data_IF_523187302187
#
_entry.id   IF_523187302187
#
_cell.length_a   1.000
_cell.length_b   1.000
_cell.length_c   1.000
_cell.angle_alpha   90.00
_cell.angle_beta   90.00
_cell.angle_gamma   90.00
#
_symmetry.space_group_name_H-M   'P 1'
#
loop_
_entity.id
_entity.type
_entity.pdbx_description
1 polymer ?
#
# COMPACT_ATOMS: atom_id res chain seq x y z
N UNK A 1 -21.07 12.73 -16.88
CA UNK A 1 -19.76 12.49 -16.42
C UNK A 1 -19.75 12.48 -14.93
N UNK A 2 -19.42 11.82 -14.43
CA UNK A 2 -19.24 11.01 -12.88
C UNK A 2 -18.27 11.13 -12.28
N UNK A 3 -17.95 11.44 -11.02
CA UNK A 3 -16.58 11.57 -10.57
C UNK A 3 -15.59 11.21 -10.95
N UNK A 4 -14.45 11.04 -11.22
CA UNK A 4 -13.10 10.29 -12.46
C UNK A 4 -12.67 10.05 -11.13
N UNK A 5 -12.37 8.18 -10.68
CA UNK A 5 -11.35 8.13 -9.20
C UNK A 5 -10.41 7.92 -9.38
N UNK A 6 -9.80 8.50 -10.45
CA UNK A 6 -8.37 8.98 -11.03
C UNK A 6 -7.51 9.90 -9.42
N UNK A 7 -6.68 9.24 -8.33
CA UNK A 7 -6.26 10.23 -7.38
C UNK A 7 -4.48 9.91 -7.69
N UNK A 8 -4.68 10.36 -9.25
CA UNK A 8 -2.86 10.50 -9.51
C UNK A 8 -2.29 11.45 -8.70
N UNK A 9 -1.23 11.68 -8.51
CA UNK A 9 -0.37 13.00 -8.58
C UNK A 9 0.49 13.38 -9.85
N UNK A 10 0.61 14.64 -9.67
CA UNK A 10 0.98 15.11 -10.91
C UNK A 10 2.47 15.58 -11.37
N UNK A 11 3.09 15.21 -10.05
CA UNK A 11 4.53 16.04 -9.98
C UNK A 11 4.61 17.52 -9.25
N UNK A 12 3.41 18.02 -9.01
CA UNK A 12 3.82 19.36 -8.76
C UNK A 12 3.63 19.28 -7.34
N UNK A 13 4.55 19.80 -7.00
CA UNK A 13 5.12 20.08 -4.98
C UNK A 13 4.02 21.37 -4.59
N UNK A 14 2.74 22.02 -5.30
CA UNK A 14 2.46 22.89 -4.84
C UNK A 14 0.82 22.62 -4.45
N UNK A 15 0.95 21.24 -5.16
CA UNK A 15 -0.28 20.17 -5.30
C UNK A 15 -0.26 19.30 -4.09
N UNK A 16 1.05 18.98 -3.50
CA UNK A 16 1.21 17.84 -2.92
C UNK A 16 0.52 17.44 -1.54
N UNK A 17 0.47 18.56 -1.04
CA UNK A 17 -0.31 18.56 0.55
C UNK A 17 -1.78 18.28 0.08
N UNK A 18 -2.74 18.80 -0.48
CA UNK A 18 -3.89 18.15 -1.19
C UNK A 18 -3.79 17.47 -2.03
N UNK A 19 -3.06 16.66 -2.42
CA UNK A 19 -2.97 15.45 -3.13
C UNK A 19 -3.03 13.96 -2.18
N UNK A 20 -2.30 14.34 -0.70
CA UNK A 20 -1.81 13.80 0.29
C UNK A 20 -2.81 13.10 0.93
N UNK A 21 -3.37 14.49 1.44
CA UNK A 21 -4.83 14.46 2.33
C UNK A 21 -5.88 13.96 2.04
N UNK A 22 -5.89 14.12 0.43
CA UNK A 22 -7.05 13.18 -0.43
C UNK A 22 -6.69 11.46 -0.35
N UNK A 23 -5.32 11.67 -0.85
CA UNK A 23 -4.90 10.55 -1.08
C UNK A 23 -4.86 9.73 0.84
N UNK A 24 -4.45 9.92 1.26
CA UNK A 24 -4.78 9.18 3.25
C UNK A 24 -6.02 8.93 3.42
N UNK A 25 -6.92 9.96 3.18
CA UNK A 25 -8.67 9.69 3.46
C UNK A 25 -9.13 9.02 2.69
N UNK A 26 -8.59 8.57 0.83
CA UNK A 26 -8.97 7.50 0.37
C UNK A 26 -8.79 6.23 1.07
N UNK A 27 -7.22 6.43 1.39
CA UNK A 27 -6.75 4.55 2.12
C UNK A 27 -7.23 4.75 3.24
N UNK A 28 -7.99 5.04 4.21
CA UNK A 28 -8.86 5.22 5.00
C UNK A 28 -10.12 4.49 4.53
N UNK A 29 -10.57 5.25 4.07
CA UNK A 29 -12.04 4.26 3.37
C UNK A 29 -11.78 3.47 2.74
N UNK A 30 -10.42 2.83 2.69
CA UNK A 30 -10.64 1.27 1.81
C UNK A 30 -9.97 0.37 2.82
N UNK A 31 -9.59 1.10 4.15
CA UNK A 31 -9.38 0.64 4.98
C UNK A 31 -7.60 -0.11 5.13
N UNK A 32 -7.10 0.61 4.08
CA UNK A 32 -5.71 1.03 3.58
C UNK A 32 -4.89 1.48 4.44
N UNK A 33 -5.11 2.59 5.55
CA UNK A 33 -4.44 3.56 6.39
C UNK A 33 -3.36 3.00 7.00
N UNK A 34 -3.49 2.03 7.53
CA UNK A 34 -2.31 1.28 8.39
C UNK A 34 -1.40 0.89 7.76
N UNK A 35 -1.30 0.59 6.34
CA UNK A 35 -0.39 -0.04 5.83
C UNK A 35 0.38 0.73 5.46
N UNK A 36 -0.09 2.37 5.04
CA UNK A 36 0.72 3.65 4.58
C UNK A 36 1.56 4.52 5.75
N UNK A 37 0.86 4.40 6.84
CA UNK A 37 0.84 4.69 7.81
C UNK A 37 1.04 3.89 9.05
N UNK A 38 2.51 3.67 9.13
CA UNK A 38 2.99 2.58 10.30
C UNK A 38 2.64 3.27 11.74
N UNK A 39 1.91 2.94 12.51
CA UNK A 39 1.59 3.66 13.59
C UNK A 39 3.13 3.13 14.51
N UNK A 40 4.53 4.04 14.95
CA UNK A 40 5.40 4.21 15.54
C UNK A 40 5.02 3.25 16.88
N UNK A 41 4.33 3.00 16.97
CA UNK A 41 3.29 2.61 18.37
C UNK A 41 2.83 1.03 18.11
N UNK A 42 2.59 0.34 16.91
CA UNK A 42 2.42 -0.82 16.26
C UNK A 42 3.03 -1.66 15.49
N UNK A 43 4.75 -2.03 16.21
CA UNK A 43 5.26 -2.90 15.91
C UNK A 43 4.53 -4.45 15.81
N UNK A 44 3.97 -4.56 14.81
CA UNK A 44 3.32 -5.85 14.77
C UNK A 44 4.16 -6.98 14.33
N UNK A 45 4.61 -7.83 14.91
CA UNK A 45 5.51 -8.81 14.89
C UNK A 45 5.18 -9.74 13.75
N UNK A 46 4.06 -9.83 13.36
CA UNK A 46 3.09 -11.20 12.62
C UNK A 46 3.28 -10.73 10.85
N UNK A 47 3.82 -9.97 10.28
CA UNK A 47 4.12 -9.33 8.74
C UNK A 47 5.47 -9.99 8.19
N UNK A 48 6.44 -10.44 8.71
CA UNK A 48 7.82 -10.80 8.63
C UNK A 48 7.73 -12.24 7.95
N UNK A 49 6.59 -13.24 8.45
CA UNK A 49 6.20 -14.50 7.81
C UNK A 49 5.71 -14.90 6.41
N UNK A 50 5.11 -14.06 6.24
CA UNK A 50 4.33 -14.24 4.76
C UNK A 50 4.87 -14.29 4.03
N UNK A 51 6.09 -13.35 3.37
CA UNK A 51 6.54 -13.19 2.44
C UNK A 51 7.86 -14.13 1.78
N UNK A 52 8.25 -14.84 2.81
CA UNK A 52 9.56 -16.14 2.79
C UNK A 52 8.82 -17.45 2.18
N UNK A 53 7.11 -17.30 1.97
CA UNK A 53 6.92 -18.48 1.77
C UNK A 53 6.42 -19.10 0.14
N UNK A 54 6.19 -17.56 0.03
CA UNK A 54 5.48 -16.96 -1.57
C UNK A 54 6.77 -17.35 -2.94
N UNK A 55 7.78 -16.85 -2.04
CA UNK A 55 9.13 -17.14 -3.17
C UNK A 55 9.65 -18.43 -3.10
N UNK A 56 8.98 -19.87 -2.27
CA UNK A 56 10.06 -21.05 -2.08
C UNK A 56 9.17 -22.01 -2.66
N UNK A 57 7.73 -21.52 -3.12
CA UNK A 57 6.89 -22.69 -4.50
C UNK A 57 7.44 -22.50 -5.02
N UNK A 58 7.84 -21.68 -6.45
CA UNK A 58 8.04 -21.48 -7.61
C UNK A 58 9.35 -22.00 -7.97
N UNK A 59 10.38 -22.83 -6.80
CA UNK A 59 11.65 -23.74 -7.59
C UNK A 59 11.65 -25.30 -7.24
N UNK A 60 10.16 -25.76 -7.15
CA UNK A 60 10.16 -27.02 -7.06
C UNK A 60 9.91 -28.13 -7.71
N UNK A 61 9.41 -27.35 -8.95
CA UNK A 61 8.26 -28.34 -10.08
C UNK A 61 9.43 -27.98 -11.65
N UNK A 62 10.46 -28.17 -11.67
CA UNK A 62 11.27 -28.09 -13.33
C UNK A 62 12.41 -29.24 -12.82
N UNK A 63 12.21 -30.35 -13.35
CA UNK A 63 13.45 -30.88 -13.72
C UNK A 63 13.24 -32.50 -13.32
N UNK A 64 12.41 -33.26 -13.45
CA UNK A 64 13.02 -34.86 -13.98
C UNK A 64 13.28 -34.42 -15.24
#
# INVERSE_FOLDING_TARGET
>A
YGPRRDLLFDGNKSKYELWEVKFLGYMRLQKLYKVFVRDASEEDPSDASTQADAFSRTRAMSGR
#
